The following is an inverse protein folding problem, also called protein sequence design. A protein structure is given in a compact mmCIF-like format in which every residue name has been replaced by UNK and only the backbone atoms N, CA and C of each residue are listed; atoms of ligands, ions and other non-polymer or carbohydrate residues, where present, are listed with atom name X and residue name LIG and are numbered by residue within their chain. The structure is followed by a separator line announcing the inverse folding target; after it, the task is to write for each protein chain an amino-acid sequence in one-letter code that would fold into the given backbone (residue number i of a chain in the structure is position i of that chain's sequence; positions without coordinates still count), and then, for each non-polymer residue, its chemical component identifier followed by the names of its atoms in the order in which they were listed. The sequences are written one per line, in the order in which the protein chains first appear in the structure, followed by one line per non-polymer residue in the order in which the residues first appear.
data_IF_770726509198
#
_entry.id   IF_770726509198
#
_cell.length_a   1.000
_cell.length_b   1.000
_cell.length_c   1.000
_cell.angle_alpha   90.00
_cell.angle_beta   90.00
_cell.angle_gamma   90.00
#
_symmetry.space_group_name_H-M   'P 1'
#
loop_
_entity.id
_entity.type
_entity.pdbx_description
1 polymer ?
#
# COMPACT_ATOMS: atom_id res chain seq x y z
N UNK A 1 1.93 -23.12 -4.35
CA UNK A 1 0.88 -22.77 -3.11
C UNK A 1 1.91 -22.18 -2.04
N UNK A 2 1.22 -21.06 -1.55
CA UNK A 2 1.93 -19.87 -0.52
C UNK A 2 1.27 -20.77 0.73
N UNK A 3 1.48 -21.77 1.79
CA UNK A 3 0.92 -21.95 2.84
C UNK A 3 0.61 -20.77 3.91
N UNK A 4 1.50 -19.77 3.94
CA UNK A 4 1.58 -19.01 5.15
C UNK A 4 0.42 -18.06 4.81
N UNK A 5 -0.32 -17.65 3.35
CA UNK A 5 -1.07 -16.74 3.37
C UNK A 5 -2.27 -17.14 3.74
N UNK A 6 -2.69 -18.62 4.28
CA UNK A 6 -3.73 -18.31 5.08
C UNK A 6 -3.73 -18.78 6.44
N UNK A 7 -2.30 -18.53 7.16
CA UNK A 7 -1.89 -18.72 8.12
C UNK A 7 -3.07 -17.76 9.49
N UNK A 8 -3.44 -18.32 10.41
CA UNK A 8 -4.30 -17.99 11.43
C UNK A 8 -3.52 -16.51 12.23
N UNK A 9 -2.22 -16.35 12.17
CA UNK A 9 -1.64 -15.37 12.58
C UNK A 9 -1.97 -13.94 11.13
N UNK A 10 -2.23 -12.77 11.71
CA UNK A 10 -2.16 -12.02 10.81
C UNK A 10 -0.74 -11.15 10.53
N UNK A 11 0.10 -11.30 11.23
CA UNK A 11 1.64 -10.65 11.37
C UNK A 11 2.34 -11.75 10.63
N UNK A 12 1.82 -12.71 10.58
CA UNK A 12 2.31 -14.03 9.76
C UNK A 12 1.88 -13.82 7.75
N UNK A 13 0.53 -14.03 7.48
CA UNK A 13 0.12 -13.48 6.37
C UNK A 13 0.82 -11.74 5.75
N UNK A 14 0.91 -10.92 6.92
CA UNK A 14 1.65 -9.83 6.62
C UNK A 14 2.59 -9.75 5.67
N UNK A 15 3.70 -10.25 6.70
CA UNK A 15 5.17 -10.57 6.40
C UNK A 15 5.82 -11.67 5.15
N UNK A 16 4.22 -12.59 5.29
CA UNK A 16 4.07 -13.19 4.19
C UNK A 16 3.82 -12.44 2.10
N UNK A 17 3.02 -11.52 2.47
CA UNK A 17 3.00 -11.09 1.53
C UNK A 17 4.19 -10.21 0.86
N UNK A 18 4.73 -9.35 2.22
CA UNK A 18 5.65 -8.72 2.24
C UNK A 18 6.76 -9.57 1.34
N UNK A 19 7.04 -10.63 1.98
CA UNK A 19 8.69 -11.10 0.99
C UNK A 19 8.04 -11.89 -0.22
N UNK A 20 6.86 -12.27 -0.47
CA UNK A 20 6.58 -12.75 -1.71
C UNK A 20 6.52 -11.46 -2.70
N UNK A 21 6.42 -10.55 -2.50
CA UNK A 21 6.19 -8.72 -3.12
C UNK A 21 7.48 -9.13 -3.15
N UNK A 22 9.20 -9.29 -2.75
CA UNK A 22 10.19 -8.96 -2.88
C UNK A 22 10.70 -10.14 -3.64
N UNK A 23 10.21 -11.27 -4.19
CA UNK A 23 10.73 -12.79 -4.56
C UNK A 23 10.71 -12.24 -5.90
N UNK A 24 11.38 -12.41 -7.09
CA UNK A 24 11.56 -12.21 -8.39
C UNK A 24 10.81 -13.33 -9.51
N UNK A 25 10.65 -14.13 -8.28
CA UNK A 25 10.36 -15.64 -9.03
C UNK A 25 8.41 -15.74 -9.38
N UNK A 26 8.20 -16.29 -9.97
CA UNK A 26 6.84 -16.79 -10.75
C UNK A 26 5.55 -15.97 -10.54
N UNK A 27 6.03 -14.54 -11.17
CA UNK A 27 5.25 -13.55 -10.90
C UNK A 27 3.61 -13.11 -11.18
N UNK A 28 3.54 -13.68 -12.17
CA UNK A 28 2.05 -14.00 -12.37
C UNK A 28 0.85 -15.11 -10.95
N UNK A 29 1.67 -15.88 -10.96
CA UNK A 29 1.27 -16.64 -10.17
C UNK A 29 1.19 -16.28 -8.41
N UNK A 30 2.03 -15.37 -7.94
CA UNK A 30 2.40 -14.55 -6.95
C UNK A 30 0.97 -13.55 -7.14
N UNK A 31 1.30 -12.57 -8.00
CA UNK A 31 0.06 -11.49 -8.54
C UNK A 31 -1.39 -11.88 -7.88
N UNK A 32 -1.63 -12.71 -9.07
CA UNK A 32 -2.88 -13.62 -8.72
C UNK A 32 -3.64 -14.33 -7.41
N UNK A 33 -2.44 -14.54 -6.71
CA UNK A 33 -2.68 -15.21 -5.45
C UNK A 33 -2.36 -14.21 -4.02
N UNK A 34 -2.29 -12.93 -4.40
CA UNK A 34 -1.99 -11.71 -3.75
C UNK A 34 -4.03 -11.72 -4.04
N UNK A 35 -3.88 -11.01 -5.26
CA UNK A 35 -5.54 -10.26 -5.12
C UNK A 35 -6.82 -11.66 -4.60
N UNK A 36 -6.39 -12.83 -5.01
CA UNK A 36 -7.11 -13.60 -4.42
C UNK A 36 -7.15 -13.53 -2.82
N UNK A 37 -6.10 -13.47 -2.02
CA UNK A 37 -6.25 -13.76 -0.59
C UNK A 37 -6.46 -12.23 -0.25
N UNK A 38 -6.49 -11.15 -1.14
CA UNK A 38 -7.18 -9.40 -0.51
C UNK A 38 -8.87 -9.55 -0.54
N UNK A 39 -9.16 -10.50 -1.40
CA UNK A 39 -10.88 -10.38 -1.61
C UNK A 39 -11.84 -11.16 -0.18
N UNK A 40 -10.58 -11.98 0.79
CA UNK A 40 -11.22 -13.08 1.50
C UNK A 40 -10.93 -11.87 2.73
N UNK A 41 -9.79 -11.36 3.41
CA UNK A 41 -9.13 -10.52 3.93
C UNK A 41 -9.73 -10.04 4.76
N UNK A 42 -10.17 -10.24 6.28
CA UNK A 42 -10.65 -9.09 6.69
C UNK A 42 -10.09 -8.40 7.98
N UNK A 43 -8.31 -8.80 7.88
CA UNK A 43 -7.55 -8.03 9.01
C UNK A 43 -6.85 -7.15 8.05
N UNK A 44 -7.96 -5.33 8.72
CA UNK A 44 -6.82 -4.53 8.21
C UNK A 44 -5.47 -4.08 7.95
N UNK A 45 -4.54 -5.00 8.83
CA UNK A 45 -2.73 -4.07 8.74
C UNK A 45 -2.85 -5.57 7.40
N UNK A 46 -3.41 -6.15 7.64
CA UNK A 46 -2.72 -7.19 5.89
C UNK A 46 -3.78 -6.98 4.86
N UNK A 47 -4.85 -6.77 4.68
CA UNK A 47 -5.56 -6.02 3.46
C UNK A 47 -4.62 -4.90 2.97
N UNK A 48 -3.83 -3.84 3.95
CA UNK A 48 -3.05 -3.27 3.41
C UNK A 48 -1.48 -3.65 2.43
N UNK A 49 -1.12 -4.00 3.80
CA UNK A 49 -0.08 -5.39 2.95
C UNK A 49 -0.19 -5.85 1.77
N UNK A 50 -1.39 -6.49 1.71
CA UNK A 50 -1.61 -7.27 0.29
C UNK A 50 -1.85 -6.40 -0.78
N UNK A 51 -2.12 -5.15 -0.65
CA UNK A 51 -2.47 -3.92 -1.59
C UNK A 51 -0.87 -3.22 -2.06
N UNK A 52 -0.11 -3.16 -1.02
CA UNK A 52 1.31 -2.68 -1.24
C UNK A 52 1.74 -3.83 -1.72
N UNK A 53 1.75 -5.01 -1.46
CA UNK A 53 2.64 -6.15 -1.83
C UNK A 53 2.16 -6.23 -3.72
N UNK A 54 0.91 -6.28 -4.06
CA UNK A 54 0.60 -6.09 -5.57
C UNK A 54 0.97 -5.02 -6.11
N UNK A 55 1.60 -4.19 -5.85
CA UNK A 55 1.62 -2.24 -6.22
C UNK A 55 3.19 -2.20 -6.34
N UNK A 56 3.94 -3.02 -5.24
CA UNK A 56 5.40 -3.28 -5.68
C UNK A 56 5.64 -4.09 -6.85
N UNK A 57 4.79 -5.07 -7.10
CA UNK A 57 4.78 -6.23 -7.94
C UNK A 57 4.30 -6.23 -9.47
N UNK A 58 3.41 -4.80 -9.77
CA UNK A 58 2.87 -4.24 -10.63
C UNK A 58 4.23 -2.96 -11.08
N UNK A 59 4.56 -2.42 -10.06
CA UNK A 59 6.08 -1.76 -10.34
C UNK A 59 7.07 -1.84 -10.96
N UNK A 60 7.63 -3.44 -10.18
CA UNK A 60 8.95 -4.03 -11.11
C UNK A 60 8.51 -4.37 -11.92
N UNK A 61 7.01 -5.14 -12.74
CA UNK A 61 7.04 -4.97 -13.42
C UNK A 61 6.23 -4.14 -15.05
N UNK A 62 6.46 -3.07 -14.45
CA UNK A 62 5.72 -1.98 -15.30
C UNK A 62 4.40 -2.66 -15.92
N UNK A 63 3.28 -3.17 -14.76
CA UNK A 63 2.04 -3.27 -15.18
C UNK A 63 1.45 -1.99 -15.57
N UNK A 64 0.99 -1.45 -16.42
CA UNK A 64 -0.06 -0.67 -17.08
C UNK A 64 -1.70 -0.23 -16.21
N UNK A 65 -1.62 -1.72 -15.62
CA UNK A 65 -3.41 -1.45 -15.25
C UNK A 65 -2.98 -1.55 -13.37
N UNK A 66 -1.81 -1.23 -13.09
CA UNK A 66 -2.02 -1.08 -11.59
C UNK A 66 -2.08 0.26 -10.73
N UNK A 67 -2.01 1.49 -11.96
CA UNK A 67 -2.74 2.34 -11.39
C UNK A 67 -3.75 2.55 -11.47
N UNK A 68 -4.48 2.33 -12.29
CA UNK A 68 -6.16 2.26 -12.46
C UNK A 68 -6.99 1.27 -11.60
N UNK A 69 -6.32 0.00 -10.87
CA UNK A 69 -6.84 -0.41 -10.07
C UNK A 69 -6.42 -0.04 -8.57
N UNK A 70 -5.05 0.71 -8.47
CA UNK A 70 -4.97 1.28 -7.49
C UNK A 70 -6.20 2.60 -6.82
N UNK A 71 -6.59 3.65 -8.37
CA UNK A 71 -7.85 4.37 -8.20
C UNK A 71 -8.95 4.27 -8.24
N UNK A 72 -9.23 2.96 -8.57
CA UNK A 72 -10.81 2.63 -8.37
C UNK A 72 -10.60 2.10 -6.67
N UNK A 73 -9.56 1.33 -6.17
CA UNK A 73 -9.72 1.18 -4.76
C UNK A 73 -10.08 2.10 -3.94
N UNK A 74 -8.65 3.59 -4.12
CA UNK A 74 -8.95 4.37 -3.10
C UNK A 74 -10.41 5.17 -3.45
N UNK A 75 -10.67 5.48 -4.43
CA UNK A 75 -11.27 6.17 -4.97
C UNK A 75 -12.76 5.95 -4.73
N UNK A 76 -13.27 4.60 -4.07
CA UNK A 76 -14.76 3.90 -3.53
C UNK A 76 -14.90 4.61 -2.38
N UNK A 77 -16.08 5.02 -2.19
CA UNK A 77 -16.33 5.79 -0.96
C UNK A 77 -17.06 4.63 -0.11
N UNK A 78 -17.81 3.34 -0.69
CA UNK A 78 -17.64 2.45 -0.07
C UNK A 78 -16.61 1.15 0.69
N UNK A 79 -15.91 1.61 0.38
CA UNK A 79 -14.71 0.86 0.52
C UNK A 79 -14.22 1.32 2.23
N UNK A 80 -13.50 0.30 2.99
CA UNK A 80 -13.42 0.96 4.06
C UNK A 80 -11.76 1.51 3.94
N UNK A 81 -11.93 2.62 5.03
CA UNK A 81 -10.86 3.58 5.32
C UNK A 81 -9.43 2.66 4.93
N UNK A 82 -8.57 1.51 5.95
CA UNK A 82 -7.51 1.08 5.37
C UNK A 82 -7.25 0.20 4.15
N UNK A 83 -8.43 0.43 3.87
CA UNK A 83 -8.14 -0.41 1.83
C UNK A 83 -8.16 1.00 0.77
N UNK A 84 -8.57 2.39 1.17
CA UNK A 84 -8.52 3.56 0.62
C UNK A 84 -7.53 4.19 0.99
N UNK A 85 -7.02 4.13 2.10
CA UNK A 85 -5.43 4.86 2.00
C UNK A 85 -4.18 4.09 1.77
N UNK A 86 -4.63 2.45 1.80
CA UNK A 86 -3.53 1.57 1.44
C UNK A 86 -3.30 1.84 0.25
N UNK A 87 -4.73 1.39 -0.87
CA UNK A 87 -4.45 1.87 -2.02
C UNK A 87 -4.45 3.42 -2.31
N UNK A 88 -4.57 4.83 -1.75
CA UNK A 88 -3.71 5.91 -2.33
C UNK A 88 -2.00 5.64 -2.11
N UNK A 89 -1.61 4.83 -1.01
CA UNK A 89 -0.06 5.05 -0.78
C UNK A 89 0.32 4.39 -2.47
N UNK A 90 -0.42 2.81 -2.39
CA UNK A 90 0.42 2.48 -3.61
C UNK A 90 0.00 2.93 -5.20
N UNK A 91 -1.11 4.08 -5.45
CA UNK A 91 -1.36 4.71 -6.33
C UNK A 91 -0.32 5.87 -6.24
N UNK A 92 0.44 6.59 -5.15
CA UNK A 92 1.60 7.18 -5.24
C UNK A 92 3.02 6.43 -5.75
N UNK A 93 3.20 5.10 -5.26
CA UNK A 93 3.92 4.58 -5.53
C UNK A 93 4.53 4.17 -7.08
N UNK A 94 3.27 4.00 -7.79
CA UNK A 94 2.50 3.65 -9.19
C UNK A 94 2.77 4.75 -10.44
N UNK A 95 2.68 5.87 -9.67
CA UNK A 95 2.45 6.93 -10.62
C UNK A 95 2.98 8.34 -10.07
N UNK A 96 3.75 8.32 -10.80
CA UNK A 96 5.07 9.62 -11.03
C UNK A 96 3.82 10.97 -11.96
N UNK A 97 2.72 11.24 -11.52
CA UNK A 97 2.09 12.60 -12.14
C UNK A 97 1.69 13.20 -10.73
N UNK A 98 1.09 14.56 -11.10
CA UNK A 98 0.21 15.44 -9.58
C UNK A 98 -1.18 14.44 -9.45
N UNK A 99 -0.57 14.44 -7.72
CA UNK A 99 -1.38 13.72 -6.77
C UNK A 99 -2.65 14.70 -7.03
N UNK A 100 -3.83 13.93 -7.39
CA UNK A 100 -4.84 14.35 -7.00
C UNK A 100 -5.81 14.70 -6.18
N UNK A 101 -5.92 16.28 -6.15
CA UNK A 101 -6.56 17.05 -5.29
C UNK A 101 -7.48 16.12 -3.98
N UNK A 102 -8.53 15.24 -4.09
CA UNK A 102 -9.10 14.20 -3.78
C UNK A 102 -8.35 13.12 -2.69
N UNK A 103 -7.49 12.73 -3.66
CA UNK A 103 -6.28 12.07 -2.78
C UNK A 103 -5.67 12.38 -1.70
N UNK A 104 -5.25 13.64 -2.14
CA UNK A 104 -4.23 14.75 -1.32
C UNK A 104 -4.82 14.46 0.03
N UNK A 105 -6.48 15.20 -0.26
CA UNK A 105 -7.63 15.25 0.89
C UNK A 105 -7.54 14.24 1.80
N UNK A 106 -7.83 12.80 1.28
CA UNK A 106 -8.09 11.35 1.88
C UNK A 106 -6.82 11.25 2.55
N UNK A 107 -5.30 11.31 2.25
CA UNK A 107 -4.54 11.23 3.02
C UNK A 107 -3.87 11.97 3.75
N UNK A 108 -4.13 12.83 4.28
CA UNK A 108 -4.67 14.27 4.66
C UNK A 108 -5.68 13.80 6.18
N UNK A 109 -7.04 13.35 6.12
CA UNK A 109 -7.53 13.81 6.87
C UNK A 109 -7.79 12.57 8.14
N UNK A 110 -8.29 12.87 9.10
CA UNK A 110 -8.24 12.45 10.44
C UNK A 110 -8.56 10.71 10.57
N UNK A 111 -9.17 10.17 9.23
CA UNK A 111 -9.15 9.02 9.10
C UNK A 111 -8.12 8.13 9.39
N UNK A 112 -6.90 8.82 8.44
CA UNK A 112 -5.74 8.35 8.59
C UNK A 112 -4.52 8.46 9.68
N UNK A 113 -4.80 9.73 10.68
CA UNK A 113 -4.37 9.24 11.86
C UNK A 113 -5.02 8.45 13.04
N UNK A 114 -6.40 7.66 12.41
CA UNK A 114 -6.77 6.52 13.22
C UNK A 114 -6.20 5.45 12.81
N UNK A 115 -5.62 5.19 11.94
CA UNK A 115 -5.10 4.51 11.46
C UNK A 115 -3.90 3.97 11.34
N UNK A 116 -3.54 5.26 12.21
CA UNK A 116 -2.00 5.18 12.14
C UNK A 116 -1.04 3.61 13.03
N UNK A 117 -1.86 3.72 13.92
CA UNK A 117 -0.94 2.33 15.09
C UNK A 117 -1.30 1.16 13.97
N UNK A 118 -2.21 1.06 13.22
CA UNK A 118 -2.51 -0.11 12.25
C UNK A 118 -1.08 0.12 11.39
N UNK A 119 -0.69 1.01 10.64
CA UNK A 119 0.28 1.36 9.79
C UNK A 119 1.90 0.72 10.39
N UNK A 120 1.40 1.33 11.88
CA UNK A 120 3.12 0.66 12.06
C UNK A 120 3.38 -0.78 12.04
N UNK A 121 2.67 -1.57 11.66
CA UNK A 121 2.71 -2.93 11.86
C UNK A 121 2.51 -3.16 10.22
N UNK A 122 2.38 -2.04 9.52
CA UNK A 122 2.60 -3.06 7.84
C UNK A 122 4.46 -2.93 7.57
N UNK A 123 4.70 -4.13 7.03
CA UNK A 123 5.88 -4.13 7.24
C UNK A 123 6.94 -2.88 5.88
N UNK A 124 6.07 -2.78 5.09
CA UNK A 124 6.71 -1.24 4.09
C UNK A 124 6.62 0.20 5.04
N UNK A 125 6.28 -0.18 5.94
CA UNK A 125 6.22 1.10 6.99
C UNK A 125 6.32 1.16 8.07
N UNK A 126 7.53 0.51 8.46
CA UNK A 126 8.27 0.22 9.65
C UNK A 126 8.43 0.82 10.64
N UNK A 127 9.00 0.86 11.58
CA UNK A 127 8.55 1.33 12.89
C UNK A 127 10.01 2.80 13.05
N UNK A 128 9.38 3.91 12.38
CA UNK A 128 9.89 5.11 11.86
C UNK A 128 9.37 5.94 13.04
N UNK A 129 10.05 5.99 14.71
CA UNK A 129 9.27 7.30 15.26
C UNK A 129 8.32 7.44 15.84
N UNK A 130 7.42 6.97 16.87
CA UNK A 130 6.38 6.38 17.15
C UNK A 130 4.99 6.93 17.13
N UNK A 131 5.13 8.26 16.47
CA UNK A 131 4.27 9.38 16.26
C UNK A 131 3.99 10.19 15.34
N UNK A 132 4.60 9.82 14.07
CA UNK A 132 4.67 10.84 12.58
C UNK A 132 5.50 9.90 11.59
N UNK A 133 5.74 8.94 11.55
CA UNK A 133 5.93 7.78 10.49
C UNK A 133 5.69 7.96 9.13
N UNK A 134 3.89 7.77 9.53
CA UNK A 134 3.29 7.62 8.23
C UNK A 134 2.79 9.34 7.60
N UNK A 135 2.70 10.24 8.46
CA UNK A 135 2.20 11.08 8.32
C UNK A 135 3.83 12.15 7.63
N UNK A 136 4.58 11.70 8.21
CA UNK A 136 6.08 12.02 7.70
C UNK A 136 6.53 11.14 6.01
N UNK A 137 6.51 9.88 5.95
CA UNK A 137 6.12 9.23 4.58
C UNK A 137 5.13 9.83 3.41
N UNK A 138 4.11 10.29 4.00
CA UNK A 138 2.76 10.63 2.98
C UNK A 138 3.47 12.28 2.99
N UNK A 139 3.80 12.95 3.84
CA UNK A 139 4.43 14.56 3.40
C UNK A 139 5.60 14.28 2.53
N UNK A 140 6.36 13.55 2.56
CA UNK A 140 7.64 13.06 1.89
C UNK A 140 7.08 12.83 0.50
N UNK A 141 6.28 11.95 0.30
CA UNK A 141 5.75 11.62 -1.10
C UNK A 141 4.87 12.43 -1.97
N UNK A 142 4.17 13.32 -0.74
CA UNK A 142 3.50 14.85 -1.62
C UNK A 142 4.43 16.13 -2.17
N UNK A 143 4.94 15.99 -1.50
CA UNK A 143 6.11 17.12 -1.30
C UNK A 143 7.94 16.29 -1.87
N UNK A 144 7.56 16.05 -2.90
CA UNK A 144 9.38 15.18 -3.50
C UNK A 144 10.29 16.37 -3.75
N UNK A 145 10.96 16.39 -3.05
CA UNK A 145 12.14 17.58 -3.02
C UNK A 145 12.48 18.31 -4.29
N UNK A 146 11.78 19.15 -4.55
CA UNK A 146 12.12 20.25 -5.94
C UNK A 146 13.38 19.98 -5.62
N UNK A 147 14.40 19.24 -6.85
CA UNK A 147 16.01 19.59 -6.41
C UNK A 147 16.13 21.16 -6.76
N UNK A 148 16.55 21.64 -5.64
CA UNK A 148 17.95 22.94 -5.92
C UNK A 148 18.46 23.30 -6.97
N UNK A 149 17.92 23.39 -8.30
CA UNK A 149 18.89 24.12 -9.36
C UNK A 149 19.25 24.99 -8.92
N UNK A 150 20.30 25.34 -8.21
CA UNK A 150 21.17 26.34 -8.09
C UNK A 150 21.92 26.58 -9.22
N UNK A 151 21.82 27.51 -10.16
CA UNK A 151 22.16 27.87 -11.20
C UNK A 151 21.76 29.81 -11.28
#
# INVERSE_FOLDING_TARGET
MFPLLPDPDPDVRSATAFVLAAATSEIPRVSSTLHRRLAVEDDPVVRVSLILAIAQLAREHQDEHAPVWARELWSDPGRSPEIRIGAGLAWLCLVGNPVPDELRALLTDLSTDRCSDLFQRVPWLGPVDSNSGLRRCIHEMLTPDVPCHSA
#
